data_IF_459266383712
#
_entry.id   IF_459266383712
#
_cell.length_a   1.000
_cell.length_b   1.000
_cell.length_c   1.000
_cell.angle_alpha   90.00
_cell.angle_beta   90.00
_cell.angle_gamma   90.00
#
_symmetry.space_group_name_H-M   'P 1'
#
loop_
_entity.id
_entity.type
_entity.pdbx_description
1 polymer ?
#
# COMPACT_ATOMS: atom_id res chain seq x y z
N UNK A 1 23.67 14.74 25.88
CA UNK A 1 22.40 13.73 25.87
C UNK A 1 22.37 13.27 24.61
N UNK A 2 22.21 11.89 24.48
CA UNK A 2 22.83 11.05 23.02
C UNK A 2 21.18 11.39 22.97
N UNK A 3 20.76 11.87 21.70
CA UNK A 3 19.61 12.27 21.12
C UNK A 3 19.53 10.23 20.58
N UNK A 4 18.21 9.84 21.20
CA UNK A 4 17.47 8.31 20.59
C UNK A 4 17.39 8.83 19.20
N UNK A 5 17.87 7.82 18.32
CA UNK A 5 17.22 7.81 16.72
C UNK A 5 16.46 6.40 16.96
N UNK A 6 15.13 6.48 15.98
CA UNK A 6 14.70 5.42 15.64
C UNK A 6 15.24 4.49 14.34
N UNK A 7 15.00 3.70 14.70
CA UNK A 7 15.49 2.51 13.56
C UNK A 7 14.29 1.62 13.52
N UNK A 8 14.40 1.11 12.04
CA UNK A 8 13.60 0.17 11.71
C UNK A 8 14.57 -1.03 10.98
N UNK A 9 14.20 -1.91 11.19
CA UNK A 9 15.34 -3.56 11.20
C UNK A 9 14.12 -4.26 10.43
N UNK A 10 13.98 -4.06 9.32
CA UNK A 10 12.97 -5.48 8.12
C UNK A 10 14.01 -6.94 7.97
N UNK A 11 13.93 -8.13 8.60
CA UNK A 11 14.70 -9.07 8.25
C UNK A 11 13.20 -10.25 7.30
N UNK A 12 14.47 -10.97 6.28
CA UNK A 12 13.37 -11.29 5.46
C UNK A 12 13.86 -12.53 5.78
N UNK A 13 13.52 -13.89 5.84
CA UNK A 13 14.34 -15.20 6.75
C UNK A 13 13.30 -15.93 4.98
N UNK A 14 14.51 -17.19 4.53
CA UNK A 14 13.81 -18.47 3.56
C UNK A 14 12.70 -19.19 4.18
N UNK A 15 11.99 -19.65 3.15
CA UNK A 15 10.99 -20.19 3.45
C UNK A 15 11.66 -21.44 4.32
N UNK A 16 10.96 -22.07 5.57
CA UNK A 16 10.87 -22.62 6.41
C UNK A 16 10.07 -23.92 6.50
N UNK A 17 10.97 -25.43 6.28
CA UNK A 17 9.87 -26.47 6.11
C UNK A 17 9.82 -26.98 7.06
N UNK A 18 9.18 -27.31 8.24
CA UNK A 18 9.66 -28.23 9.24
C UNK A 18 8.46 -29.84 8.89
N UNK A 19 9.39 -30.77 9.30
CA UNK A 19 8.50 -32.00 9.20
C UNK A 19 8.12 -32.51 10.57
N UNK A 20 6.59 -32.70 10.96
CA UNK A 20 6.52 -33.41 12.23
C UNK A 20 5.62 -34.87 11.86
N UNK A 21 6.10 -35.72 12.52
CA UNK A 21 5.91 -37.25 13.34
C UNK A 21 4.41 -36.55 13.94
N UNK A 22 3.42 -36.88 13.43
CA UNK A 22 2.01 -36.76 13.80
C UNK A 22 1.00 -38.09 13.71
N UNK A 23 -0.27 -38.06 14.84
CA UNK A 23 -1.09 -39.03 14.19
C UNK A 23 -2.04 -38.74 13.22
N UNK A 24 -2.48 -39.94 12.49
CA UNK A 24 -3.24 -39.52 11.59
C UNK A 24 -4.56 -38.56 11.97
N UNK A 25 -4.96 -38.36 13.32
CA UNK A 25 -6.39 -37.91 13.66
C UNK A 25 -6.31 -36.53 14.05
N UNK A 26 -5.27 -36.07 14.14
CA UNK A 26 -4.67 -34.59 14.59
C UNK A 26 -5.55 -33.59 13.74
N UNK A 27 -6.20 -32.20 14.68
CA UNK A 27 -6.98 -31.34 13.78
C UNK A 27 -5.62 -30.34 13.57
N UNK A 28 -6.36 -29.97 12.12
CA UNK A 28 -5.14 -29.04 11.84
C UNK A 28 -5.34 -27.77 12.59
N UNK A 29 -5.68 -27.28 13.78
CA UNK A 29 -5.38 -26.65 14.41
C UNK A 29 -4.12 -26.65 15.49
N UNK A 30 -4.28 -28.21 15.62
CA UNK A 30 -3.05 -28.38 16.48
C UNK A 30 -1.87 -28.60 15.73
N UNK A 31 -2.01 -29.03 14.79
CA UNK A 31 -0.59 -29.32 13.48
C UNK A 31 0.20 -28.00 13.22
N UNK A 32 -0.46 -26.99 13.14
CA UNK A 32 -0.36 -25.67 13.02
C UNK A 32 0.18 -25.39 14.84
N UNK A 33 -0.02 -25.58 15.42
CA UNK A 33 0.96 -25.10 16.71
C UNK A 33 2.16 -26.28 17.01
N UNK A 34 2.07 -27.15 16.74
CA UNK A 34 3.38 -27.77 16.72
C UNK A 34 4.26 -27.43 15.51
N UNK A 35 3.96 -27.07 14.45
CA UNK A 35 4.64 -26.53 13.33
C UNK A 35 5.12 -24.85 13.64
N UNK A 36 4.91 -24.39 14.35
CA UNK A 36 5.02 -23.03 14.58
C UNK A 36 6.37 -23.61 15.76
N UNK A 37 6.06 -23.59 17.07
CA UNK A 37 6.81 -24.64 18.06
C UNK A 37 8.54 -25.11 17.06
N UNK A 38 8.05 -26.43 16.21
CA UNK A 38 9.70 -26.41 15.66
C UNK A 38 9.84 -25.64 14.42
N UNK A 39 9.45 -24.35 14.22
CA UNK A 39 10.29 -23.52 13.62
C UNK A 39 10.78 -22.83 14.29
N UNK A 40 10.39 -22.11 15.51
CA UNK A 40 11.19 -21.68 16.61
C UNK A 40 12.37 -22.25 16.99
N UNK A 41 12.10 -23.82 17.32
CA UNK A 41 13.68 -24.58 17.80
C UNK A 41 14.23 -24.52 16.70
N UNK A 42 14.38 -24.47 15.32
CA UNK A 42 14.65 -24.91 14.10
C UNK A 42 15.73 -23.73 14.06
N UNK A 43 15.07 -22.25 13.89
CA UNK A 43 15.50 -20.93 14.17
C UNK A 43 16.65 -20.84 15.20
N UNK A 44 16.17 -21.31 16.56
CA UNK A 44 17.36 -21.33 17.42
C UNK A 44 18.01 -21.84 17.35
N UNK A 45 18.37 -23.54 16.68
CA UNK A 45 19.62 -24.18 16.99
C UNK A 45 20.24 -24.69 15.24
N UNK A 46 19.72 -23.39 14.52
CA UNK A 46 20.66 -23.25 12.88
C UNK A 46 19.97 -21.66 12.81
N UNK A 47 20.97 -20.58 12.65
CA UNK A 47 21.29 -20.04 11.82
C UNK A 47 20.47 -20.13 9.87
N UNK A 48 18.96 -19.73 9.92
CA UNK A 48 18.62 -19.51 8.66
C UNK A 48 19.01 -18.90 8.24
N UNK A 49 19.53 -18.66 7.03
CA UNK A 49 19.76 -17.16 5.80
C UNK A 49 18.67 -16.64 5.96
N UNK A 50 19.29 -15.03 6.51
CA UNK A 50 18.59 -14.17 5.85
C UNK A 50 19.40 -13.08 5.52
N UNK A 51 18.00 -12.39 4.98
CA UNK A 51 18.50 -10.59 4.08
C UNK A 51 18.27 -10.04 5.41
N UNK A 52 18.64 -8.62 5.53
CA UNK A 52 18.28 -7.51 6.05
C UNK A 52 18.35 -5.98 5.46
N UNK A 53 17.08 -4.97 6.16
CA UNK A 53 17.41 -4.29 5.76
C UNK A 53 16.89 -2.98 6.69
N UNK A 54 17.89 -1.81 6.78
CA UNK A 54 17.91 -0.65 7.93
C UNK A 54 17.54 0.32 7.40
N UNK A 55 16.36 0.87 7.92
CA UNK A 55 16.15 2.80 7.46
C UNK A 55 16.14 3.43 9.18
N UNK A 56 16.35 4.19 8.82
CA UNK A 56 15.94 5.29 10.03
C UNK A 56 14.47 5.61 10.08
N UNK A 57 13.53 6.25 11.28
CA UNK A 57 12.14 6.64 11.70
C UNK A 57 11.36 5.07 11.40
N UNK A 58 9.85 5.10 11.96
CA UNK A 58 9.24 4.24 11.72
C UNK A 58 8.61 3.66 10.27
N UNK A 59 8.79 2.70 9.91
CA UNK A 59 8.37 2.27 8.69
C UNK A 59 7.07 1.68 8.67
N UNK A 60 6.43 2.26 7.53
CA UNK A 60 5.08 1.80 6.87
C UNK A 60 4.87 0.00 6.91
N UNK A 61 4.30 -1.14 7.69
CA UNK A 61 4.13 -2.47 7.64
C UNK A 61 3.48 -2.62 6.62
N UNK A 62 3.61 -3.57 6.02
CA UNK A 62 2.60 -4.22 4.71
C UNK A 62 1.26 -4.50 4.89
N UNK A 63 0.82 -4.15 6.52
CA UNK A 63 -0.51 -4.79 6.94
C UNK A 63 -1.31 -3.63 6.85
N UNK A 64 -0.56 -2.63 7.13
CA UNK A 64 -1.37 -1.20 7.37
C UNK A 64 -1.15 -0.47 5.60
N UNK A 65 -0.62 -0.84 4.79
CA UNK A 65 -0.42 -0.56 3.57
C UNK A 65 -1.71 -1.06 2.75
N UNK A 66 -2.65 0.28 1.95
CA UNK A 66 -3.53 0.19 1.40
C UNK A 66 -3.57 1.03 0.28
N UNK A 67 -4.49 0.62 -0.99
CA UNK A 67 -5.08 1.43 -1.52
C UNK A 67 -5.54 3.03 -0.97
N UNK A 68 -5.05 4.14 -1.49
CA UNK A 68 -5.73 5.30 -1.16
C UNK A 68 -5.19 5.85 0.36
N UNK A 69 -4.03 5.14 0.76
CA UNK A 69 -3.24 5.98 1.59
C UNK A 69 -2.25 6.98 1.38
N UNK A 70 -2.24 8.12 2.15
CA UNK A 70 -1.03 8.88 1.59
C UNK A 70 0.37 8.37 2.91
N UNK A 71 1.58 8.59 1.84
CA UNK A 71 2.89 8.32 2.73
C UNK A 71 4.11 9.12 1.96
N UNK A 72 4.87 9.18 2.84
CA UNK A 72 5.89 10.06 2.21
C UNK A 72 7.26 9.11 2.02
N UNK A 73 7.56 9.04 1.07
CA UNK A 73 9.18 8.33 0.81
C UNK A 73 10.49 8.76 1.81
N UNK A 74 10.94 7.86 2.08
CA UNK A 74 11.93 8.17 3.09
C UNK A 74 13.18 8.81 2.82
N UNK A 75 13.41 8.13 1.36
CA UNK A 75 14.61 8.84 0.54
C UNK A 75 14.95 10.75 0.16
N UNK A 76 13.40 10.49 -0.32
CA UNK A 76 13.11 11.83 -0.81
C UNK A 76 12.25 12.82 0.09
N UNK A 77 11.65 12.43 0.77
CA UNK A 77 10.68 13.10 1.69
C UNK A 77 9.10 13.62 0.61
N UNK A 78 9.67 13.28 -0.28
CA UNK A 78 8.09 13.35 -1.36
C UNK A 78 7.26 12.47 -1.40
N UNK A 79 5.75 13.31 -0.57
CA UNK A 79 4.94 13.05 -0.69
C UNK A 79 4.13 12.35 -2.27
N UNK A 80 3.36 10.78 -1.40
CA UNK A 80 2.78 9.93 -2.53
C UNK A 80 1.79 9.03 -2.09
N UNK A 81 0.89 7.80 -3.13
CA UNK A 81 -0.48 8.41 -2.74
C UNK A 81 -0.13 6.37 -3.22
N UNK A 82 -0.39 5.53 -2.10
CA UNK A 82 -0.51 4.26 -2.34
C UNK A 82 -1.70 3.69 -2.98
N UNK A 83 -1.56 2.72 -4.43
CA UNK A 83 -2.88 2.84 -5.61
C UNK A 83 -3.00 1.51 -5.53
N UNK A 84 -1.98 0.51 -5.34
CA UNK A 84 -2.21 -1.38 -5.63
C UNK A 84 -1.45 -1.54 -4.38
N UNK A 85 -1.47 -2.68 -4.00
CA UNK A 85 -0.61 -3.42 -2.60
C UNK A 85 -1.31 -5.18 -3.41
N UNK A 86 0.21 -5.56 -3.66
CA UNK A 86 0.51 -6.89 -4.24
C UNK A 86 1.36 -7.60 -2.69
N UNK A 87 1.15 -8.10 -1.86
CA UNK A 87 1.51 -8.86 -0.87
C UNK A 87 2.73 -9.78 -1.31
N UNK A 88 2.68 -10.80 -2.36
CA UNK A 88 3.46 -11.17 -2.77
C UNK A 88 4.13 -11.33 -4.00
N UNK A 89 4.52 -9.51 -4.56
CA UNK A 89 5.72 -9.48 -5.14
C UNK A 89 6.68 -8.75 -4.60
N UNK A 90 8.01 -8.98 -5.45
CA UNK A 90 9.21 -8.54 -4.63
C UNK A 90 9.02 -6.77 -4.30
N UNK A 91 8.17 -6.11 -4.99
CA UNK A 91 8.26 -4.33 -4.76
C UNK A 91 6.66 -4.67 -4.10
N UNK A 92 5.62 -5.15 -3.55
CA UNK A 92 4.48 -5.26 -3.14
C UNK A 92 3.25 -3.69 -3.03
N UNK A 93 4.14 -2.70 -3.13
CA UNK A 93 3.18 -1.37 -2.82
C UNK A 93 3.88 -0.51 -4.37
N UNK A 94 2.50 -0.24 -5.20
CA UNK A 94 2.55 0.65 -6.01
C UNK A 94 1.85 1.61 -5.52
N UNK A 95 2.84 3.25 -5.27
CA UNK A 95 2.96 4.58 -5.10
C UNK A 95 2.51 5.46 -6.65
N UNK A 96 1.86 6.10 -6.30
CA UNK A 96 1.75 7.70 -7.32
C UNK A 96 2.75 8.66 -6.61
N UNK A 97 3.57 9.22 -7.17
CA UNK A 97 4.08 10.50 -7.13
C UNK A 97 3.65 11.75 -7.76
N UNK A 98 3.17 13.19 -7.59
CA UNK A 98 3.47 14.52 -8.35
C UNK A 98 4.04 14.42 -9.82
N UNK A 99 3.16 14.71 -10.78
CA UNK A 99 3.76 14.62 -12.52
C UNK A 99 2.59 12.91 -12.38
N UNK A 100 2.10 12.79 -11.82
CA UNK A 100 2.18 11.05 -12.09
C UNK A 100 3.03 9.81 -12.22
N UNK A 101 4.34 10.12 -11.45
CA UNK A 101 5.02 9.52 -11.57
C UNK A 101 4.93 8.01 -10.51
N UNK A 102 4.67 6.89 -11.03
CA UNK A 102 4.80 5.70 -10.55
C UNK A 102 5.85 4.83 -10.26
N UNK A 103 5.76 4.14 -9.29
CA UNK A 103 6.78 3.55 -8.65
C UNK A 103 6.45 2.55 -7.44
N UNK A 104 6.91 1.07 -7.73
CA UNK A 104 6.95 0.12 -7.12
C UNK A 104 7.87 -0.29 -5.94
N UNK A 105 7.49 0.00 -4.67
CA UNK A 105 8.36 0.26 -3.80
C UNK A 105 8.06 -1.25 -2.50
N UNK A 106 9.38 -1.61 -1.73
CA UNK A 106 9.33 -1.99 -0.19
C UNK A 106 8.27 -1.09 0.41
N UNK A 107 7.45 -1.52 1.60
CA UNK A 107 6.60 -0.74 2.87
C UNK A 107 8.15 -0.18 3.44
N UNK A 108 9.00 -0.81 3.53
CA UNK A 108 10.36 -0.26 4.08
C UNK A 108 10.83 1.21 3.95
N UNK A 109 10.49 1.45 2.47
CA UNK A 109 10.76 3.11 2.05
C UNK A 109 9.62 3.87 2.21
N UNK A 110 9.02 3.66 2.82
CA UNK A 110 7.84 4.43 3.18
C UNK A 110 7.51 4.38 4.85
N UNK A 111 6.80 6.00 4.76
CA UNK A 111 6.81 6.41 5.94
C UNK A 111 5.23 6.90 6.39
N UNK A 112 4.88 6.44 7.25
CA UNK A 112 3.75 7.30 7.55
C UNK A 112 3.07 8.90 7.66
N UNK A 113 2.18 9.56 7.25
CA UNK A 113 1.61 11.00 6.86
C UNK A 113 1.29 10.86 8.34
N UNK A 114 1.85 11.87 9.16
CA UNK A 114 1.48 11.97 10.68
C UNK A 114 0.80 13.01 10.88
N UNK A 115 1.23 13.92 10.23
CA UNK A 115 0.79 15.74 10.15
C UNK A 115 -0.86 15.52 9.69
N UNK A 116 -1.02 16.80 10.01
CA UNK A 116 -2.09 17.58 9.28
C UNK A 116 -2.26 18.10 7.72
N UNK A 117 -1.81 16.70 6.71
CA UNK A 117 -2.00 17.40 5.60
C UNK A 117 -3.02 17.09 4.91
N UNK A 118 -3.44 18.29 3.96
CA UNK A 118 -4.41 18.31 2.98
C UNK A 118 -4.81 17.45 2.13
N UNK A 119 -5.53 16.44 1.90
CA UNK A 119 -5.55 15.20 1.03
C UNK A 119 -5.72 15.55 -0.19
N UNK A 120 -6.01 16.96 -0.55
CA UNK A 120 -6.26 18.01 -1.74
C UNK A 120 -4.71 17.73 -2.62
N UNK A 121 -3.83 18.11 -1.43
CA UNK A 121 -2.13 18.24 -1.92
C UNK A 121 -1.60 16.83 -2.81
N UNK A 122 -2.43 15.93 -2.74
CA UNK A 122 -1.83 14.42 -2.68
C UNK A 122 -3.21 14.26 -3.82
N UNK A 123 -3.57 15.46 -4.49
CA UNK A 123 -4.47 15.35 -5.97
C UNK A 123 -3.62 15.62 -6.96
N UNK A 124 -2.68 14.84 -7.77
CA UNK A 124 -1.82 15.54 -8.80
C UNK A 124 -2.97 15.96 -10.18
N UNK A 125 -4.16 15.43 -10.53
CA UNK A 125 -4.76 15.16 -11.54
C UNK A 125 -3.93 14.13 -12.31
N UNK A 126 -5.00 14.61 -13.94
CA UNK A 126 -4.29 13.85 -15.24
C UNK A 126 -3.06 14.80 -15.55
N UNK A 127 -1.89 13.75 -15.98
CA UNK A 127 -0.98 14.82 -16.63
C UNK A 127 -1.37 15.55 -17.89
N UNK A 128 -1.45 16.69 -18.21
CA UNK A 128 -1.51 17.54 -20.14
C UNK A 128 -1.06 17.18 -20.58
N UNK A 129 -0.79 15.80 -20.90
CA UNK A 129 0.07 14.82 -22.08
C UNK A 129 -0.89 15.27 -23.53
N UNK A 130 -1.63 16.97 -23.76
CA UNK A 130 -2.18 17.05 -25.15
C UNK A 130 -3.64 16.39 -25.50
N UNK A 131 -3.54 15.69 -24.81
CA UNK A 131 -5.53 14.84 -25.35
C UNK A 131 -6.50 15.25 -24.53
N UNK A 132 -7.18 15.84 -23.92
CA UNK A 132 -7.88 16.74 -23.68
C UNK A 132 -9.52 15.83 -23.74
N UNK A 133 -9.36 15.08 -24.74
CA UNK A 133 -10.50 14.54 -25.11
C UNK A 133 -10.98 12.95 -24.95
N UNK A 134 -10.00 12.14 -23.63
CA UNK A 134 -10.34 10.81 -23.31
C UNK A 134 -10.55 10.73 -21.73
N UNK A 135 -11.66 10.05 -21.58
CA UNK A 135 -11.83 9.44 -20.48
C UNK A 135 -11.51 8.36 -19.73
N UNK A 136 -9.86 8.12 -20.30
CA UNK A 136 -8.79 7.12 -19.83
C UNK A 136 -8.38 7.92 -18.63
N UNK A 137 -9.08 7.29 -17.06
CA UNK A 137 -8.53 7.41 -16.39
C UNK A 137 -7.74 6.18 -15.93
N UNK A 138 -6.38 5.99 -15.79
CA UNK A 138 -5.68 4.74 -15.31
C UNK A 138 -5.31 4.40 -13.50
N UNK A 139 -4.94 3.42 -13.83
CA UNK A 139 -4.39 2.88 -12.52
C UNK A 139 -3.10 4.11 -12.07
N UNK A 140 -3.03 4.33 -10.56
CA UNK A 140 -2.46 5.75 -10.00
C UNK A 140 -2.74 6.83 -10.17
N UNK A 141 -4.26 7.26 -10.98
CA UNK A 141 -4.51 8.38 -11.56
C UNK A 141 -4.77 9.21 -10.20
N UNK A 142 -4.83 10.33 -9.92
CA UNK A 142 -5.38 11.19 -8.75
C UNK A 142 -6.12 12.13 -8.95
N UNK A 143 -7.45 12.37 -8.28
CA UNK A 143 -8.32 13.11 -8.71
C UNK A 143 -9.61 13.30 -7.27
N UNK A 144 -10.88 13.72 -7.70
CA UNK A 144 -11.89 14.30 -7.11
C UNK A 144 -13.06 13.01 -7.82
N UNK A 145 -13.62 12.25 -6.69
CA UNK A 145 -15.05 11.51 -7.10
C UNK A 145 -15.68 12.28 -6.67
N UNK A 146 -16.74 13.42 -8.09
CA UNK A 146 -18.42 14.48 -7.59
C UNK A 146 -19.00 13.24 -7.22
N UNK A 147 -19.44 13.13 -5.92
CA UNK A 147 -21.16 12.81 -5.52
C UNK A 147 -22.08 13.90 -5.30
N UNK A 148 -23.64 13.43 -5.36
CA UNK A 148 -24.25 14.53 -5.13
C UNK A 148 -24.10 15.59 -4.38
N UNK A 149 -23.35 15.57 -3.37
CA UNK A 149 -22.85 16.86 -2.20
C UNK A 149 -21.37 17.25 -2.13
N UNK A 150 -20.56 16.98 -2.53
CA UNK A 150 -19.46 16.70 -2.49
C UNK A 150 -18.25 16.26 -3.52
N UNK A 151 -16.82 17.06 -3.24
CA UNK A 151 -16.06 15.91 -3.87
C UNK A 151 -15.11 15.32 -3.21
N UNK A 152 -15.17 13.88 -3.65
CA UNK A 152 -13.73 13.23 -2.66
C UNK A 152 -12.57 13.04 -3.23
N UNK A 153 -11.49 13.09 -2.27
CA UNK A 153 -10.40 13.00 -2.87
C UNK A 153 -10.18 11.39 -3.16
N UNK A 154 -9.54 10.95 -4.49
CA UNK A 154 -9.70 9.33 -4.59
C UNK A 154 -8.12 9.55 -5.40
N UNK A 155 -7.71 8.41 -4.82
CA UNK A 155 -6.92 7.52 -6.46
C UNK A 155 -7.76 6.32 -7.25
N UNK A 156 -6.83 6.05 -7.88
CA UNK A 156 -7.56 5.19 -9.12
C UNK A 156 -6.67 3.94 -8.44
N UNK A 157 -7.03 2.68 -8.42
CA UNK A 157 -6.52 1.92 -8.16
C UNK A 157 -6.83 0.73 -9.29
N UNK A 158 -6.98 -0.61 -9.32
CA UNK A 158 -7.18 -1.49 -10.20
C UNK A 158 -8.14 -1.10 -11.32
N UNK A 159 -7.81 -1.59 -12.28
CA UNK A 159 -8.85 -1.35 -13.91
C UNK A 159 -9.03 -2.95 -14.42
N UNK A 160 -10.33 -3.20 -14.75
CA UNK A 160 -11.06 -3.65 -15.72
C UNK A 160 -11.41 -3.08 -17.03
N UNK A 161 -11.81 -4.48 -17.82
CA UNK A 161 -12.82 -3.82 -18.71
C UNK A 161 -14.51 -3.36 -18.30
N UNK A 162 -14.66 -3.89 -16.75
CA UNK A 162 -16.01 -3.85 -16.53
C UNK A 162 -15.89 -2.94 -15.85
N UNK A 163 -14.97 -2.23 -14.94
CA UNK A 163 -14.79 -1.41 -13.75
C UNK A 163 -13.43 -0.72 -13.69
N UNK A 164 -13.50 0.27 -12.56
CA UNK A 164 -12.51 0.58 -11.98
C UNK A 164 -12.36 0.77 -10.45
N UNK A 165 -11.74 0.43 -9.69
CA UNK A 165 -11.85 0.73 -8.13
C UNK A 165 -11.11 1.73 -8.05
N UNK A 166 -11.82 2.51 -6.97
CA UNK A 166 -11.97 4.22 -6.98
C UNK A 166 -11.36 4.08 -5.28
N UNK A 167 -10.47 4.80 -4.83
CA UNK A 167 -10.50 4.62 -3.12
C UNK A 167 -10.22 6.08 -2.59
N UNK A 168 -10.80 6.08 -1.95
CA UNK A 168 -10.50 7.76 -1.18
C UNK A 168 -9.67 7.94 -0.50
N UNK A 169 -8.81 9.65 -0.81
CA UNK A 169 -7.62 9.83 -0.37
C UNK A 169 -8.01 9.55 1.68
N UNK A 170 -6.44 9.04 2.37
CA UNK A 170 -6.69 8.79 3.80
C UNK A 170 -5.23 8.77 4.56
N UNK A 171 -5.03 10.03 5.79
CA UNK A 171 -3.92 9.64 6.40
C UNK A 171 -3.81 8.61 7.92
N UNK A 172 -5.29 7.96 7.24
CA UNK A 172 -5.40 7.02 8.74
C UNK A 172 -5.32 5.59 8.27
N UNK A 173 -4.66 4.85 8.90
CA UNK A 173 -4.21 3.30 8.47
C UNK A 173 -5.06 2.33 9.35
N UNK A 174 -6.15 2.66 10.07
CA UNK A 174 -7.05 1.87 11.12
C UNK A 174 -8.19 1.88 10.61
N UNK A 175 -8.62 2.75 9.67
CA UNK A 175 -9.83 2.83 8.96
C UNK A 175 -10.09 1.40 7.67
N UNK A 176 -11.01 0.46 7.73
CA UNK A 176 -11.45 -0.04 6.42
C UNK A 176 -11.75 1.03 5.47
N UNK A 177 -10.76 1.81 4.49
CA UNK A 177 -11.11 2.39 3.49
C UNK A 177 -12.33 1.52 2.33
N UNK A 178 -13.31 1.73 2.45
CA UNK A 178 -14.18 0.97 0.85
C UNK A 178 -13.47 1.89 -0.08
N UNK A 179 -13.99 0.98 -1.10
CA UNK A 179 -13.58 1.60 -2.56
C UNK A 179 -14.82 1.99 -3.38
N UNK A 180 -14.70 2.50 -4.35
CA UNK A 180 -16.13 2.72 -5.20
C UNK A 180 -15.72 2.23 -6.57
N UNK A 181 -16.51 1.08 -7.17
CA UNK A 181 -16.41 0.02 -8.14
C UNK A 181 -17.01 1.27 -8.82
N UNK A 182 -16.23 1.56 -10.06
CA UNK A 182 -17.09 2.44 -10.94
C UNK A 182 -17.45 1.71 -12.21
N UNK A 183 -18.76 1.70 -12.44
CA UNK A 183 -18.37 0.99 -14.08
C UNK A 183 -18.33 2.09 -15.37
N UNK A 184 -18.16 2.00 -16.46
CA UNK A 184 -17.82 2.85 -17.41
C UNK A 184 -18.69 4.21 -17.56
N UNK A 185 -19.94 3.66 -17.52
CA UNK A 185 -20.92 5.15 -17.68
C UNK A 185 -21.16 5.80 -16.01
N UNK A 186 -20.47 5.42 -15.23
CA UNK A 186 -19.65 6.92 -13.78
C UNK A 186 -18.40 7.13 -14.46
N UNK A 187 -17.29 6.73 -15.17
CA UNK A 187 -15.80 7.49 -15.13
C UNK A 187 -16.10 8.95 -15.36
N UNK A 188 -17.74 9.78 -16.05
CA UNK A 188 -17.40 10.94 -16.16
C UNK A 188 -17.47 11.57 -14.59
N UNK A 189 -17.77 10.79 -13.42
CA UNK A 189 -17.38 11.38 -12.09
C UNK A 189 -16.46 11.92 -11.38
N UNK A 190 -15.34 11.04 -11.90
CA UNK A 190 -14.00 11.33 -11.44
C UNK A 190 -13.75 12.82 -12.52
N UNK A 191 -12.97 13.87 -11.69
CA UNK A 191 -12.82 14.75 -11.95
C UNK A 191 -11.34 15.42 -11.57
N UNK A 192 -10.77 16.37 -12.63
CA UNK A 192 -9.15 16.17 -12.34
C UNK A 192 -9.26 17.72 -11.03
N UNK A 193 -10.04 18.13 -10.98
CA UNK A 193 -10.75 19.43 -10.23
C UNK A 193 -11.61 19.20 -9.32
N UNK A 194 -11.64 20.51 -8.25
CA UNK A 194 -13.23 20.19 -7.71
C UNK A 194 -14.13 21.50 -8.09
N UNK A 195 -13.78 21.75 -9.14
CA UNK A 195 -14.46 22.85 -10.25
C UNK A 195 -14.92 22.00 -11.56
N UNK A 196 -16.12 21.94 -11.96
CA UNK A 196 -16.85 21.20 -12.81
C UNK A 196 -18.26 21.51 -12.75
#
# INVERSE_FOLDING_TARGET
>A
MSKKVQKTVRLDFKPVQVTLEVNNDIPTEQLLLLAEEAVIQQIKQKRTGYSYSVEEGASLSLNEARPGLLVRRKDTGELAVIYDVKPRNKYPIGIVMKGIRKLKVMPIALEKVNEEILLEDAVFGRESTGIKDTDNWYEGHTGYLKNQKDFIPVVVGKRTNSKMDVYPLTIHTDQNVNYYPLRPNNYPLLKDHKED
#
